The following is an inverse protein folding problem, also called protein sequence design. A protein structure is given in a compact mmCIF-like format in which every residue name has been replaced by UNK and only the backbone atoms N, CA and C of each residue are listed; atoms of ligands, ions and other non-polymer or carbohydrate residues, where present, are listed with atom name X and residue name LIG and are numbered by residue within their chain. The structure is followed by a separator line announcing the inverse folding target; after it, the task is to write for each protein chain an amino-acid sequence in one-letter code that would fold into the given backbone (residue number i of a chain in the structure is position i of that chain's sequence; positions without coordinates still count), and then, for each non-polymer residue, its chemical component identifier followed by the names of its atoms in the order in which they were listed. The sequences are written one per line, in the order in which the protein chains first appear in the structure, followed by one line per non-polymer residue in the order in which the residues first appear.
data_IF_565779354783
#
_entry.id   IF_565779354783
#
_cell.length_a   1.000
_cell.length_b   1.000
_cell.length_c   1.000
_cell.angle_alpha   90.00
_cell.angle_beta   90.00
_cell.angle_gamma   90.00
#
_symmetry.space_group_name_H-M   'P 1'
#
loop_
_entity.id
_entity.type
_entity.pdbx_description
1 polymer ?
#
# COMPACT_ATOMS: atom_id res chain seq x y z
N UNK A 1 -4.50 -19.59 13.55
CA UNK A 1 -3.01 -18.51 12.61
C UNK A 1 -2.43 -17.69 12.78
N UNK A 2 -1.85 -17.09 13.45
CA UNK A 2 -1.16 -15.55 13.86
C UNK A 2 -1.56 -14.67 12.16
N UNK A 3 -2.29 -13.79 12.70
CA UNK A 3 -2.54 -12.46 11.18
C UNK A 3 -1.48 -12.75 10.13
N UNK A 4 -0.12 -12.26 10.89
CA UNK A 4 0.90 -12.11 10.04
C UNK A 4 1.81 -12.75 9.27
N UNK A 5 1.62 -14.28 10.04
CA UNK A 5 1.84 -15.64 9.79
C UNK A 5 0.86 -16.02 8.24
N UNK A 6 -0.77 -15.65 8.44
CA UNK A 6 -1.31 -15.71 7.21
C UNK A 6 -1.13 -14.84 5.93
N UNK A 7 -0.88 -13.57 6.51
CA UNK A 7 -0.48 -12.57 5.65
C UNK A 7 1.10 -13.08 4.46
N UNK A 8 1.49 -13.62 5.55
CA UNK A 8 2.74 -14.33 4.69
C UNK A 8 2.79 -15.25 4.09
N UNK A 9 2.49 -15.95 4.04
CA UNK A 9 1.83 -17.56 3.82
C UNK A 9 1.30 -17.06 2.34
N UNK A 10 0.17 -16.51 2.64
CA UNK A 10 -0.84 -15.80 1.35
C UNK A 10 0.03 -14.82 0.35
N UNK A 11 0.78 -14.10 0.49
CA UNK A 11 1.36 -13.29 -0.03
C UNK A 11 2.54 -14.41 -0.88
N UNK A 12 3.40 -15.14 -0.26
CA UNK A 12 4.35 -16.38 -0.76
C UNK A 12 3.69 -17.43 -1.81
N UNK A 13 2.29 -17.72 -1.43
CA UNK A 13 1.79 -18.55 -2.21
C UNK A 13 0.91 -17.40 -3.69
N UNK A 14 1.22 -16.42 -2.96
CA UNK A 14 0.32 -15.91 -4.57
C UNK A 14 2.33 -15.21 -5.32
N UNK A 15 3.13 -15.94 -5.09
CA UNK A 15 4.24 -15.85 -5.63
C UNK A 15 5.50 -14.75 -5.42
N UNK A 16 4.95 -13.80 -4.15
CA UNK A 16 5.83 -13.16 -3.50
C UNK A 16 6.42 -13.57 -2.46
N UNK A 17 7.44 -13.46 -2.87
CA UNK A 17 8.71 -14.26 -1.78
C UNK A 17 9.61 -13.03 -1.22
N UNK A 18 9.73 -11.89 -2.02
CA UNK A 18 10.79 -10.81 -1.88
C UNK A 18 9.69 -9.28 -1.28
N UNK A 19 10.41 -9.33 0.20
CA UNK A 19 9.74 -8.57 1.05
C UNK A 19 10.72 -7.10 0.90
N UNK A 20 10.14 -5.78 0.71
CA UNK A 20 11.34 -4.85 0.43
C UNK A 20 10.79 -3.64 1.86
N UNK A 21 11.36 -3.44 2.93
CA UNK A 21 11.08 -2.45 3.99
C UNK A 21 12.09 -2.08 4.77
N UNK A 22 11.64 -1.28 5.81
CA UNK A 22 12.79 -1.13 7.30
C UNK A 22 11.40 -1.50 8.10
N UNK A 23 12.58 -1.77 9.60
CA UNK A 23 12.09 -2.35 10.95
C UNK A 23 11.56 -1.50 11.69
N UNK A 24 10.18 -1.10 12.17
CA UNK A 24 9.96 -0.83 13.03
C UNK A 24 9.01 -1.19 14.21
N UNK A 25 8.77 -0.60 15.19
CA UNK A 25 8.11 -1.34 16.86
C UNK A 25 6.57 -1.50 16.00
N UNK A 26 5.79 -0.59 15.26
CA UNK A 26 4.11 -0.68 15.10
C UNK A 26 4.50 -2.15 13.80
N UNK A 27 5.46 -2.66 12.91
CA UNK A 27 5.46 -3.56 11.82
C UNK A 27 6.36 -4.97 12.37
N UNK A 28 6.84 -5.01 14.02
CA UNK A 28 7.81 -6.09 14.43
C UNK A 28 7.20 -7.20 14.15
N UNK A 29 5.75 -7.53 14.48
CA UNK A 29 5.01 -8.76 14.28
C UNK A 29 5.09 -9.26 13.05
N UNK A 30 4.81 -8.47 11.75
CA UNK A 30 5.01 -8.77 10.04
C UNK A 30 6.39 -9.05 9.91
N UNK A 31 7.70 -8.02 10.21
CA UNK A 31 8.89 -8.80 9.75
C UNK A 31 9.38 -10.38 10.95
N UNK A 32 8.95 -10.34 11.74
CA UNK A 32 9.13 -11.82 12.80
C UNK A 32 8.50 -12.86 12.03
N UNK A 33 7.34 -12.59 11.16
CA UNK A 33 6.82 -13.40 10.22
C UNK A 33 7.78 -13.72 9.20
N UNK A 34 8.10 -12.83 8.06
CA UNK A 34 8.84 -12.77 7.28
C UNK A 34 9.85 -13.73 7.26
N UNK A 35 10.66 -13.28 8.70
CA UNK A 35 12.11 -14.04 8.70
C UNK A 35 11.55 -15.25 9.23
N UNK A 36 10.67 -15.64 9.48
CA UNK A 36 10.21 -17.25 10.43
C UNK A 36 10.15 -17.82 9.20
N UNK A 37 9.55 -17.74 8.18
CA UNK A 37 9.11 -18.44 6.97
C UNK A 37 10.42 -18.64 5.75
N UNK A 38 10.81 -19.87 5.71
CA UNK A 38 12.14 -20.10 4.84
C UNK A 38 11.90 -19.88 3.51
N UNK A 39 10.74 -19.60 2.68
CA UNK A 39 9.87 -19.38 2.02
C UNK A 39 10.20 -17.83 1.08
N UNK A 40 10.57 -17.30 2.44
CA UNK A 40 10.62 -15.39 2.05
C UNK A 40 11.57 -14.81 2.82
N UNK A 41 12.16 -13.67 2.20
CA UNK A 41 13.44 -12.84 2.44
C UNK A 41 13.04 -11.31 2.32
N UNK A 42 13.34 -10.97 3.68
CA UNK A 42 13.56 -9.73 3.89
C UNK A 42 14.87 -8.68 3.33
N UNK A 43 14.38 -7.47 2.55
CA UNK A 43 15.16 -6.72 1.98
C UNK A 43 15.26 -5.20 2.76
N UNK A 44 16.06 -5.10 3.84
CA UNK A 44 16.18 -4.01 4.70
C UNK A 44 16.75 -2.81 3.78
N UNK A 45 15.87 -1.95 4.15
CA UNK A 45 16.28 -0.70 3.36
C UNK A 45 16.71 0.56 4.91
N UNK A 46 17.74 1.31 4.63
CA UNK A 46 17.51 2.54 5.69
C UNK A 46 16.83 3.73 5.33
N UNK A 47 15.81 3.47 4.72
CA UNK A 47 14.77 4.52 4.31
C UNK A 47 13.73 4.00 3.52
N UNK A 48 12.43 4.28 4.04
CA UNK A 48 11.35 3.31 3.59
C UNK A 48 10.80 3.68 1.95
N UNK A 49 10.82 5.18 1.81
CA UNK A 49 11.09 5.69 0.22
C UNK A 49 12.06 4.53 -0.88
N UNK A 50 13.02 3.70 -0.08
CA UNK A 50 13.95 3.42 -1.27
C UNK A 50 13.61 2.03 -0.69
N UNK A 51 12.84 1.56 0.06
CA UNK A 51 11.90 0.43 0.21
C UNK A 51 10.91 -0.21 -1.16
N UNK A 52 10.17 1.19 -0.70
CA UNK A 52 9.03 1.03 -1.95
C UNK A 52 9.45 1.50 -3.09
N UNK A 53 10.62 2.03 -3.66
CA UNK A 53 11.66 2.28 -5.17
C UNK A 53 12.21 0.96 -5.77
N UNK A 54 12.62 0.19 -4.57
CA UNK A 54 12.92 -0.85 -4.54
C UNK A 54 11.96 -2.45 -5.10
N UNK A 55 10.62 -2.21 -4.27
CA UNK A 55 9.70 -2.90 -4.70
C UNK A 55 9.05 -2.75 -5.83
N UNK A 56 9.09 -1.16 -6.47
CA UNK A 56 8.50 -0.88 -7.80
C UNK A 56 9.50 -1.32 -8.91
N UNK A 57 10.84 -1.42 -8.47
CA UNK A 57 11.61 -1.59 -9.35
C UNK A 57 11.65 -3.47 -9.90
N UNK A 58 11.32 -4.59 -8.46
CA UNK A 58 11.31 -5.64 -8.43
C UNK A 58 10.07 -5.74 -9.37
N UNK A 59 8.58 -5.24 -8.79
CA UNK A 59 7.46 -5.42 -9.75
C UNK A 59 7.28 -5.31 -11.09
N UNK A 60 8.33 -4.51 -11.97
CA UNK A 60 8.21 -3.59 -13.30
C UNK A 60 9.93 -4.80 -13.87
N UNK A 61 10.85 -5.32 -13.48
CA UNK A 61 11.38 -5.99 -13.91
C UNK A 61 11.07 -7.37 -14.08
N UNK A 62 10.25 -7.81 -13.32
CA UNK A 62 9.96 -8.77 -12.81
C UNK A 62 8.28 -9.18 -13.75
N UNK A 63 7.53 -8.50 -14.32
CA UNK A 63 6.27 -8.20 -14.43
C UNK A 63 5.27 -8.68 -13.51
N UNK A 64 5.88 -8.97 -11.92
CA UNK A 64 5.17 -9.46 -10.77
C UNK A 64 4.47 -8.74 -10.37
N UNK A 65 3.79 -9.00 -9.26
CA UNK A 65 3.13 -8.33 -7.63
C UNK A 65 4.41 -8.54 -6.70
N UNK A 66 4.62 -7.49 -6.32
CA UNK A 66 5.46 -6.86 -5.12
C UNK A 66 4.97 -6.28 -3.71
N UNK A 67 5.69 -6.53 -2.68
CA UNK A 67 5.25 -6.30 -1.50
C UNK A 67 6.12 -5.02 -0.65
N UNK A 68 5.84 -4.21 -0.52
CA UNK A 68 6.67 -3.10 0.48
C UNK A 68 6.07 -2.98 1.84
N UNK A 69 7.00 -3.00 2.82
CA UNK A 69 6.12 -2.38 4.24
C UNK A 69 7.34 -1.24 4.83
N UNK A 70 6.20 -0.52 5.75
CA UNK A 70 6.96 -0.03 6.92
C UNK A 70 6.24 -0.10 8.24
N UNK A 71 7.03 0.90 9.33
CA UNK A 71 6.22 1.01 10.46
C UNK A 71 4.96 2.32 10.42
N UNK A 72 4.51 2.43 11.49
CA UNK A 72 3.52 3.92 11.60
C UNK A 72 4.24 4.49 11.21
N UNK A 73 3.24 6.17 11.22
CA UNK A 73 3.89 7.33 11.20
C UNK A 73 4.62 8.03 9.97
N UNK A 74 5.23 8.58 10.30
CA UNK A 74 6.61 8.95 9.22
C UNK A 74 7.45 7.66 8.32
N UNK A 75 7.26 6.69 8.81
CA UNK A 75 7.48 5.39 8.08
C UNK A 75 6.81 5.21 6.93
N UNK A 76 5.37 4.98 7.47
CA UNK A 76 4.33 4.90 6.44
C UNK A 76 4.53 6.21 5.83
N UNK A 77 4.49 7.24 5.79
CA UNK A 77 4.26 8.38 5.23
C UNK A 77 5.75 8.31 4.11
N UNK A 78 6.82 8.18 4.78
CA UNK A 78 8.04 7.79 3.34
C UNK A 78 7.95 6.78 2.21
N UNK A 79 6.79 6.04 2.40
CA UNK A 79 6.23 5.10 1.38
C UNK A 79 5.11 5.95 0.33
N UNK A 80 5.07 6.42 0.60
CA UNK A 80 4.16 7.85 -0.26
C UNK A 80 4.60 7.91 -1.67
N UNK A 81 6.30 8.44 -2.07
CA UNK A 81 6.26 8.63 -3.16
C UNK A 81 6.73 7.61 -4.16
N UNK A 82 7.08 6.17 -3.36
CA UNK A 82 7.33 4.80 -4.14
C UNK A 82 5.65 4.30 -4.31
N UNK A 83 4.32 4.50 -3.68
CA UNK A 83 3.40 4.57 -4.17
C UNK A 83 2.46 5.22 -5.04
N UNK A 84 3.19 6.27 -5.19
CA UNK A 84 2.72 7.58 -6.51
C UNK A 84 3.33 6.55 -7.63
N UNK A 85 4.92 6.72 -7.81
CA UNK A 85 5.17 6.19 -8.59
C UNK A 85 4.49 4.55 -9.00
N UNK A 86 4.47 3.51 -8.25
CA UNK A 86 3.81 2.37 -8.52
C UNK A 86 2.59 2.88 -9.29
N UNK A 87 1.91 3.68 -8.80
CA UNK A 87 0.15 4.64 -9.75
C UNK A 87 0.54 4.64 -10.57
N UNK A 88 1.44 5.58 -10.93
CA UNK A 88 1.65 6.60 -12.31
C UNK A 88 2.08 5.20 -13.62
N UNK A 89 3.24 4.13 -12.75
CA UNK A 89 3.26 3.29 -13.94
C UNK A 89 3.04 2.00 -13.81
N UNK A 90 1.65 2.00 -13.21
CA UNK A 90 1.03 1.02 -13.11
C UNK A 90 1.64 -0.74 -12.86
N UNK A 91 2.26 -0.30 -11.58
CA UNK A 91 2.88 -1.53 -11.03
C UNK A 91 2.18 -2.18 -9.52
N UNK A 92 1.77 -3.80 -10.07
CA UNK A 92 1.18 -3.82 -8.77
C UNK A 92 1.84 -3.93 -7.65
N UNK A 93 1.97 -3.23 -6.56
CA UNK A 93 2.58 -3.58 -5.84
C UNK A 93 1.52 -3.25 -3.99
N UNK A 94 1.74 -4.49 -3.42
CA UNK A 94 0.92 -4.67 -1.91
C UNK A 94 1.61 -3.38 -1.17
N UNK A 95 1.37 -2.68 -0.26
CA UNK A 95 1.87 -1.65 0.93
C UNK A 95 1.51 -2.46 2.00
N UNK A 96 1.73 -2.51 2.64
CA UNK A 96 1.90 -2.75 4.07
C UNK A 96 2.40 -1.85 5.22
N UNK A 97 1.56 -1.22 6.12
CA UNK A 97 1.81 -0.53 7.02
C UNK A 97 1.51 -0.84 8.42
N UNK A 98 2.55 -0.59 9.16
CA UNK A 98 1.96 -0.90 11.15
C UNK A 98 1.15 0.28 11.05
N UNK A 99 0.60 0.23 12.40
CA UNK A 99 -0.10 0.81 12.94
C UNK A 99 -0.33 0.78 14.41
N UNK A 100 -0.72 2.21 15.36
CA UNK A 100 -1.24 1.50 16.65
C UNK A 100 -2.09 0.63 16.70
N UNK A 101 -2.23 0.18 18.10
CA UNK A 101 -3.12 -0.74 18.55
C UNK A 101 -4.29 0.13 18.62
N UNK A 102 -5.78 -0.72 17.87
CA UNK A 102 -7.04 0.08 17.47
C UNK A 102 -7.63 0.73 19.16
N UNK A 103 -6.93 0.25 20.29
CA UNK A 103 -7.43 0.61 21.38
C UNK A 103 -6.99 1.64 21.99
N UNK A 104 -5.23 2.49 21.54
CA UNK A 104 -4.71 3.17 21.70
C UNK A 104 -5.48 4.54 21.29
N UNK A 105 -6.32 4.65 20.01
CA UNK A 105 -7.16 5.76 19.67
C UNK A 105 -8.10 6.58 20.36
N UNK A 106 -7.01 7.61 20.86
CA UNK A 106 -7.95 8.82 22.04
C UNK A 106 -9.16 8.80 21.74
N UNK A 107 -9.92 8.89 20.52
CA UNK A 107 -11.41 9.01 19.97
C UNK A 107 -11.52 10.40 19.96
N UNK A 108 -11.06 11.33 20.43
CA UNK A 108 -11.16 12.22 20.45
C UNK A 108 -11.30 13.50 19.33
N UNK A 109 -12.39 14.30 18.76
CA UNK A 109 -12.14 14.33 17.68
C UNK A 109 -11.42 15.92 17.36
N UNK A 110 -10.88 16.36 16.29
CA UNK A 110 -10.12 17.71 16.25
C UNK A 110 -8.61 17.09 16.56
N UNK A 111 -8.28 16.08 17.34
CA UNK A 111 -6.87 15.60 17.62
C UNK A 111 -6.02 15.81 16.37
N UNK A 112 -4.86 16.57 15.89
CA UNK A 112 -4.01 16.08 15.11
C UNK A 112 -3.32 14.91 14.80
N UNK A 113 -3.21 14.44 15.97
CA UNK A 113 -2.75 12.79 15.92
C UNK A 113 -3.62 12.09 17.43
N UNK A 114 -4.04 10.77 17.15
CA UNK A 114 -4.55 9.86 17.96
C UNK A 114 -3.93 8.83 19.36
N UNK A 115 -2.59 8.48 18.36
CA UNK A 115 -1.78 8.35 19.46
C UNK A 115 -0.20 8.49 19.17
N UNK A 116 0.78 7.84 19.74
CA UNK A 116 2.35 8.28 19.49
C UNK A 116 2.66 7.50 17.91
N UNK A 117 3.17 9.19 17.02
CA UNK A 117 3.19 8.47 15.72
C UNK A 117 2.44 7.96 14.65
N UNK A 118 1.32 8.42 14.82
CA UNK A 118 0.21 8.07 14.30
C UNK A 118 -0.01 8.78 13.36
N UNK A 119 -0.19 8.38 11.86
CA UNK A 119 -1.32 9.49 10.89
C UNK A 119 -1.83 8.41 10.20
N UNK A 120 -3.09 9.24 9.45
CA UNK A 120 -4.22 8.90 8.96
C UNK A 120 -3.44 8.28 7.23
N UNK A 121 -2.86 7.49 7.24
CA UNK A 121 -1.83 6.88 5.99
C UNK A 121 -2.82 6.16 5.02
N UNK A 122 -3.97 5.53 4.91
CA UNK A 122 -4.88 5.36 4.22
C UNK A 122 -5.79 6.72 3.30
N UNK A 123 -6.06 7.60 4.61
CA UNK A 123 -6.63 8.69 3.67
C UNK A 123 -5.25 9.61 2.79
N UNK A 124 -4.22 9.27 3.02
CA UNK A 124 -2.96 10.04 2.52
C UNK A 124 -2.93 9.04 1.63
N UNK A 125 -2.95 7.98 0.98
CA UNK A 125 -2.74 7.20 -0.18
C UNK A 125 -3.74 7.10 -1.10
N UNK A 126 -4.92 7.01 -0.40
CA UNK A 126 -5.66 6.89 -1.08
C UNK A 126 -5.96 7.55 -2.96
N UNK A 127 -5.73 9.03 -2.82
CA UNK A 127 -5.48 9.28 -4.01
C UNK A 127 -4.61 8.88 -5.24
N UNK A 128 -3.30 7.87 -4.48
CA UNK A 128 -2.26 7.54 -5.53
C UNK A 128 -1.96 5.77 -5.23
N UNK A 129 -3.80 5.15 -5.09
CA UNK A 129 -3.64 3.81 -4.86
C UNK A 129 -5.16 3.32 -5.33
N UNK A 130 -4.91 2.45 -5.85
CA UNK A 130 -6.13 1.67 -6.67
C UNK A 130 -7.45 1.44 -4.63
N UNK A 131 -6.31 0.94 -4.48
CA UNK A 131 -7.42 0.26 -2.99
C UNK A 131 -6.79 0.50 -1.46
N UNK A 132 -6.98 1.44 -0.34
CA UNK A 132 -6.35 1.55 1.02
C UNK A 132 -7.48 1.20 1.78
N UNK A 133 -6.90 0.29 3.09
CA UNK A 133 -7.94 0.19 4.09
C UNK A 133 -6.81 0.02 5.16
N UNK A 134 -7.37 0.13 6.32
CA UNK A 134 -7.27 -0.17 7.52
C UNK A 134 -7.98 -1.11 8.36
N UNK A 135 -6.86 -2.43 8.39
CA UNK A 135 -8.26 -3.33 8.99
C UNK A 135 -8.62 -3.08 10.61
N UNK A 136 -9.36 -3.46 10.81
CA UNK A 136 -10.36 -3.48 12.09
C UNK A 136 -10.41 -4.69 13.00
N UNK A 137 -10.81 -6.07 12.71
CA UNK A 137 -10.98 -6.79 13.35
C UNK A 137 -9.55 -8.02 12.45
N UNK A 138 -9.65 -8.63 13.43
CA UNK A 138 -8.76 -10.09 13.02
C UNK A 138 -9.09 -10.93 12.05
N UNK A 139 -10.20 -11.57 11.64
CA UNK A 139 -11.12 -11.79 10.58
C UNK A 139 -11.15 -10.99 9.28
N UNK A 140 -11.14 -9.52 8.94
CA UNK A 140 -11.32 -9.33 7.79
C UNK A 140 -9.50 -9.02 6.98
N UNK A 141 -9.25 -9.31 7.74
CA UNK A 141 -7.90 -9.74 6.62
C UNK A 141 -8.01 -10.71 5.90
N UNK A 142 -8.54 -11.77 6.41
CA UNK A 142 -8.89 -12.86 4.88
C UNK A 142 -9.62 -12.17 3.71
N UNK A 143 -10.63 -11.19 3.97
CA UNK A 143 -11.25 -11.21 3.10
C UNK A 143 -10.40 -9.75 2.19
N UNK A 144 -10.14 -9.14 3.12
CA UNK A 144 -9.42 -7.33 2.88
C UNK A 144 -7.79 -8.02 1.74
N UNK A 145 -7.32 -8.85 2.27
CA UNK A 145 -5.89 -9.34 1.38
C UNK A 145 -6.75 -9.80 -0.04
N UNK A 146 -7.52 -10.65 0.35
CA UNK A 146 -7.51 -11.16 -0.97
C UNK A 146 -8.35 -9.94 -1.93
N UNK A 147 -9.32 -9.72 -1.54
CA UNK A 147 -9.33 -7.93 -2.29
C UNK A 147 -8.29 -7.19 -2.79
N UNK A 148 -7.61 -6.87 -2.33
CA UNK A 148 -6.42 -6.11 -2.42
C UNK A 148 -5.55 -6.55 -3.53
N UNK A 149 -5.48 -7.78 -3.55
CA UNK A 149 -4.37 -8.30 -3.93
C UNK A 149 -5.25 -8.69 -5.58
N UNK A 150 -6.14 -9.06 -5.65
CA UNK A 150 -7.34 -9.01 -6.97
C UNK A 150 -7.35 -7.33 -8.13
N UNK A 151 -7.16 -6.50 -6.70
CA UNK A 151 -7.64 -5.11 -7.48
C UNK A 151 -6.05 -5.13 -7.98
N UNK A 152 -4.66 -4.92 -6.98
CA UNK A 152 -3.80 -4.27 -7.65
C UNK A 152 -3.71 -5.62 -8.91
N UNK A 153 -3.70 -6.74 -9.57
CA UNK A 153 -3.37 -6.96 -10.45
C UNK A 153 -4.71 -6.89 -11.35
N UNK A 154 -5.85 -6.66 -11.29
CA UNK A 154 -7.04 -6.52 -12.25
C UNK A 154 -7.00 -5.71 -13.44
N UNK A 155 -7.38 -5.42 -14.08
CA UNK A 155 -7.41 -4.00 -15.26
C UNK A 155 -5.47 -3.99 -15.44
N UNK A 156 -6.40 -2.19 -15.22
CA UNK A 156 -5.18 -1.38 -15.00
C UNK A 156 -4.57 -1.82 -13.92
N UNK A 157 -3.04 -2.32 -13.94
CA UNK A 157 -2.78 -2.74 -12.71
C UNK A 157 -2.17 -1.71 -11.77
N UNK A 158 -1.51 -1.63 -10.46
CA UNK A 158 -1.29 -0.45 -9.55
C UNK A 158 -1.11 -0.90 -8.11
N UNK A 159 -0.92 -0.05 -7.20
CA UNK A 159 -0.79 0.09 -6.01
C UNK A 159 -1.90 -0.36 -5.14
N UNK A 160 -2.07 -1.22 -4.19
CA UNK A 160 -2.61 -0.93 -2.83
C UNK A 160 -1.78 -0.72 -1.54
N UNK A 161 -2.49 -0.33 -0.47
CA UNK A 161 -2.15 -0.16 0.42
C UNK A 161 -3.08 -1.05 1.90
N UNK A 162 -2.58 -1.62 2.96
CA UNK A 162 -3.18 -1.98 3.87
C UNK A 162 -2.57 -1.95 5.26
N UNK A 163 -2.69 -1.36 5.76
CA UNK A 163 -2.88 -0.52 7.52
C UNK A 163 -3.15 -1.62 8.02
N UNK A 164 -1.91 -1.83 9.03
CA UNK A 164 -2.49 -2.85 10.13
C UNK A 164 -1.96 -2.18 11.97
N UNK A 165 -2.68 -2.59 12.38
CA UNK A 165 -3.02 -2.26 14.07
C UNK A 165 -2.30 -3.43 14.52
N UNK A 166 -1.08 -3.12 15.19
CA UNK A 166 -0.25 -4.00 16.24
C UNK A 166 -0.98 -4.73 16.58
N UNK A 167 -2.12 -4.71 17.67
CA UNK A 167 -3.02 -5.65 18.20
C UNK A 167 -3.63 -6.69 17.11
N UNK A 168 -3.66 -6.42 15.77
CA UNK A 168 -4.47 -7.28 14.85
C UNK A 168 -3.39 -8.16 13.98
N UNK A 169 -2.22 -7.03 14.53
CA UNK A 169 -1.07 -8.70 13.62
C UNK A 169 -0.62 -9.17 14.68
N UNK A 170 -0.92 -9.39 16.14
CA UNK A 170 -0.55 -10.50 17.09
C UNK A 170 -2.09 -11.36 17.06
N UNK A 171 -3.42 -11.13 16.34
CA UNK A 171 -4.70 -11.77 16.66
C UNK A 171 -4.49 -12.90 15.48
N UNK A 172 -5.63 -13.59 15.69
CA UNK A 172 -5.29 -15.08 14.90
C UNK A 172 -6.73 -15.13 13.88
N UNK A 173 -6.21 -15.74 12.87
CA UNK A 173 -7.09 -15.76 11.55
C UNK A 173 -7.47 -17.57 11.46
N UNK A 174 -8.43 -17.40 12.34
CA UNK A 174 -9.28 -19.12 12.50
C UNK A 174 -9.73 -19.98 11.45
N UNK A 175 -10.41 -18.95 10.15
CA UNK A 175 -10.49 -19.73 8.77
C UNK A 175 -9.43 -19.13 7.81
N UNK A 176 -8.73 -19.57 7.84
CA UNK A 176 -7.26 -18.96 6.84
C UNK A 176 -8.25 -19.53 5.27
N UNK A 177 -8.48 -18.74 4.43
CA UNK A 177 -8.87 -18.52 2.70
C UNK A 177 -7.77 -18.15 2.08
N UNK A 178 -6.88 -18.93 0.95
CA UNK A 178 -6.09 -18.15 0.08
C UNK A 178 -6.52 -17.31 -1.61
N UNK A 179 -7.65 -18.27 -1.46
CA UNK A 179 -8.18 -17.76 -2.71
C UNK A 179 -9.84 -17.48 -2.46
N UNK A 180 -9.92 -16.51 -2.63
CA UNK A 180 -11.82 -15.83 -2.73
C UNK A 180 -11.98 -14.81 -4.01
N UNK A 181 -12.91 -15.72 -4.78
CA UNK A 181 -12.95 -14.71 -6.03
C UNK A 181 -13.94 -13.35 -5.74
N UNK A 182 -13.97 -12.59 -6.51
CA UNK A 182 -14.66 -11.24 -6.53
C UNK A 182 -15.75 -11.29 -6.50
N UNK A 183 -16.62 -12.98 -6.98
CA UNK A 183 -17.78 -12.58 -6.98
C UNK A 183 -18.07 -13.30 -5.24
N UNK A 184 -17.83 -13.85 -4.74
CA UNK A 184 -17.63 -14.21 -3.14
C UNK A 184 -17.81 -13.84 -2.53
N UNK A 185 -16.71 -12.23 -2.78
CA UNK A 185 -16.41 -11.16 -2.05
C UNK A 185 -17.95 -10.11 -2.06
N UNK A 186 -18.30 -10.31 -3.02
CA UNK A 186 -19.97 -9.53 -3.31
C UNK A 186 -19.61 -8.71 -3.97
N UNK A 187 -18.65 -8.45 -4.84
CA UNK A 187 -18.00 -7.72 -6.04
C UNK A 187 -17.95 -7.89 -7.00
N UNK A 188 -19.13 -8.28 -7.34
CA UNK A 188 -20.20 -8.80 -9.03
C UNK A 188 -19.73 -7.36 -10.24
N UNK A 189 -19.31 -7.93 -11.36
CA UNK A 189 -19.59 -6.74 -12.36
C UNK A 189 -19.55 -5.50 -11.92
N UNK A 190 -20.02 -4.81 -11.65
CA UNK A 190 -20.28 -3.22 -10.98
C UNK A 190 -18.94 -3.17 -10.78
N UNK A 191 -17.60 -3.77 -9.87
CA UNK A 191 -16.53 -2.89 -9.97
C UNK A 191 -15.42 -3.16 -11.15
N UNK A 192 -15.81 -4.45 -11.91
CA UNK A 192 -14.81 -3.73 -13.09
C UNK A 192 -15.02 -2.56 -13.93
N UNK A 193 -16.65 -2.35 -14.32
CA UNK A 193 -17.15 -0.93 -14.87
C UNK A 193 -16.64 0.46 -14.07
N UNK A 194 -16.55 0.24 -12.72
CA UNK A 194 -15.92 1.13 -11.26
C UNK A 194 -14.36 1.81 -11.77
N UNK A 195 -13.80 0.23 -12.03
CA UNK A 195 -12.00 0.62 -11.97
C UNK A 195 -11.94 1.20 -13.77
N UNK A 196 -12.51 0.98 -14.71
CA UNK A 196 -12.46 1.02 -16.01
C UNK A 196 -13.27 2.58 -15.88
N UNK A 197 -14.19 3.19 -15.77
CA UNK A 197 -14.52 4.11 -15.40
C UNK A 197 -13.31 5.23 -15.07
N UNK A 198 -12.66 4.93 -13.66
CA UNK A 198 -11.51 5.65 -13.25
C UNK A 198 -10.16 5.74 -13.95
N UNK A 199 -10.19 4.55 -15.07
CA UNK A 199 -9.13 4.68 -15.91
C UNK A 199 -9.20 5.67 -17.24
N UNK A 200 -10.23 5.09 -17.63
CA UNK A 200 -10.74 6.65 -18.94
C UNK A 200 -11.12 7.55 -18.19
N UNK A 201 -11.34 8.15 -16.99
CA UNK A 201 -11.35 9.83 -16.63
C UNK A 201 -10.00 10.50 -16.67
N UNK A 202 -9.06 9.63 -16.52
CA UNK A 202 -7.59 9.63 -16.46
C UNK A 202 -7.34 10.94 -17.73
N UNK A 203 -7.69 10.01 -18.39
CA UNK A 203 -6.83 9.96 -20.41
C UNK A 203 -8.38 11.01 -21.09
N UNK A 204 -9.15 11.91 -20.43
CA UNK A 204 -9.41 12.56 -21.22
C UNK A 204 -9.61 13.70 -20.52
N UNK A 205 -8.76 14.56 -20.28
CA UNK A 205 -8.44 15.73 -19.67
C UNK A 205 -7.37 16.11 -20.53
N UNK A 206 -7.38 16.12 -21.93
CA UNK A 206 -6.25 17.08 -22.68
C UNK A 206 -5.98 18.41 -21.88
N UNK A 207 -4.99 18.33 -21.20
CA UNK A 207 -4.37 19.87 -21.20
C UNK A 207 -3.81 20.52 -22.03
N UNK A 208 -4.70 21.31 -22.97
CA UNK A 208 -3.94 22.13 -23.70
C UNK A 208 -3.11 22.97 -23.65
N UNK A 209 -1.92 22.56 -23.38
CA UNK A 209 -1.20 22.96 -23.23
C UNK A 209 -0.45 24.45 -24.62
N UNK A 210 -1.09 24.96 -25.03
CA UNK A 210 -1.25 26.10 -25.87
C UNK A 210 -0.13 27.00 -24.94
N UNK A 211 1.43 26.61 -24.48
CA UNK A 211 1.95 28.09 -24.45
C UNK A 211 2.17 28.98 -25.32
N UNK A 212 1.39 30.58 -24.41
CA UNK A 212 1.76 31.09 -25.22
C UNK A 212 3.32 31.76 -25.15
N UNK A 213 3.98 32.00 -26.70
CA UNK A 213 5.15 33.30 -26.72
C UNK A 213 5.10 34.34 -26.35
N UNK A 214 4.97 35.36 -24.87
CA UNK A 214 5.13 36.19 -24.60
C UNK A 214 5.41 36.61 -23.05
N UNK A 215 6.78 36.39 -22.54
CA UNK A 215 7.13 37.25 -21.76
C UNK A 215 8.64 37.77 -21.57
N UNK A 216 9.09 37.98 -22.17
CA UNK A 216 10.10 38.64 -22.17
C UNK A 216 11.11 39.69 -21.68
N UNK A 217 10.60 39.21 -20.14
CA UNK A 217 10.69 40.42 -19.07
C UNK A 217 11.06 39.92 -17.59
N UNK A 218 12.08 39.12 -17.53
CA UNK A 218 12.39 38.48 -15.79
C UNK A 218 13.85 38.19 -16.27
N UNK A 219 14.43 38.47 -17.00
CA UNK A 219 15.86 38.16 -17.26
C UNK A 219 17.04 39.46 -16.84
N UNK A 220 16.47 40.16 -16.48
CA UNK A 220 17.16 41.60 -16.16
C UNK A 220 17.87 42.35 -14.61
N UNK A 221 17.19 41.13 -13.73
CA UNK A 221 17.73 41.68 -12.36
C UNK A 221 18.68 40.54 -11.27
N UNK A 222 19.68 39.72 -12.41
CA UNK A 222 20.35 38.89 -11.65
C UNK A 222 22.26 39.06 -11.82
N UNK A 223 22.41 40.59 -12.10
CA UNK A 223 23.35 40.53 -12.65
C UNK A 223 23.54 42.61 -11.47
N UNK A 224 23.30 42.19 -10.08
CA UNK A 224 23.88 42.89 -8.91
C UNK A 224 24.58 42.54 -7.98
#
# INVERSE_FOLDING_TARGET
MKVTDYIVEFLQRKGIHDFFGYQGTMIAHLVDSIEKNSHTRSHSSYHEQGAAFAACGYAQAGERCACAYATSGPGAANLISGIADAYFDSLPVVFLTGQLNTYEYSGIPGLRQQGFQEIDIVAMAKPVTKYAVQIREDEDIVKELNKAYHIANSGRKGPVLIDLPMNIQRGDVKNPVYDISLDEMGFGAACESSMEATANSCGAAGVDMAMKPDDSGVLESAKR
#
